data_IF_708603025489
#
_entry.id   IF_708603025489
#
_cell.length_a   1.000
_cell.length_b   1.000
_cell.length_c   1.000
_cell.angle_alpha   90.00
_cell.angle_beta   90.00
_cell.angle_gamma   90.00
#
_symmetry.space_group_name_H-M   'P 1'
#
loop_
_entity.id
_entity.type
_entity.pdbx_description
1 polymer ?
#
# COMPACT_ATOMS: atom_id res chain seq x y z
N UNK A 1 -5.35 -17.14 0.27
CA UNK A 1 -4.30 -17.54 -0.21
C UNK A 1 -2.77 -17.64 1.08
N UNK A 2 -2.23 -18.30 0.71
CA UNK A 2 -0.88 -18.35 1.22
C UNK A 2 0.33 -16.80 0.85
N UNK A 3 0.23 -15.79 1.98
CA UNK A 3 1.35 -14.78 1.47
C UNK A 3 2.10 -14.57 3.02
N UNK A 4 3.12 -14.33 2.96
CA UNK A 4 4.25 -14.14 4.18
C UNK A 4 3.32 -12.55 4.32
N UNK A 5 3.20 -13.35 6.39
CA UNK A 5 2.92 -11.44 6.40
C UNK A 5 4.22 -10.65 6.64
N UNK A 6 3.26 -8.95 6.98
CA UNK A 6 4.51 -8.02 6.68
C UNK A 6 5.01 -7.93 7.83
N UNK A 7 6.06 -8.35 8.21
CA UNK A 7 7.22 -8.47 9.54
C UNK A 7 7.20 -6.74 10.06
N UNK A 8 7.62 -5.90 9.46
CA UNK A 8 7.68 -4.85 9.55
C UNK A 8 6.58 -3.57 9.12
N UNK A 9 5.91 -2.83 9.85
CA UNK A 9 5.18 -2.24 9.46
C UNK A 9 4.89 -0.57 9.27
N UNK A 10 6.28 -0.18 9.85
CA UNK A 10 7.03 0.95 9.69
C UNK A 10 7.86 1.20 8.49
N UNK A 11 7.60 2.00 7.97
CA UNK A 11 8.69 2.43 6.62
C UNK A 11 9.26 3.57 6.78
N UNK A 12 10.52 3.88 6.74
CA UNK A 12 11.02 5.17 6.10
C UNK A 12 10.99 4.76 4.51
N UNK A 13 10.79 6.45 4.40
CA UNK A 13 11.02 6.54 2.71
C UNK A 13 10.85 8.13 2.41
N UNK A 14 11.53 8.25 1.13
CA UNK A 14 11.23 10.00 0.61
C UNK A 14 9.64 9.95 0.41
N UNK A 15 9.47 11.15 0.91
CA UNK A 15 7.94 11.72 0.32
C UNK A 15 7.43 11.80 -0.84
N UNK A 16 8.92 11.54 -1.88
CA UNK A 16 8.51 11.41 -3.20
C UNK A 16 8.25 10.32 -3.86
N UNK A 17 8.22 9.01 -3.10
CA UNK A 17 8.06 8.04 -3.11
C UNK A 17 6.35 7.25 -3.76
N UNK A 18 6.02 7.22 -5.04
CA UNK A 18 4.64 6.63 -5.33
C UNK A 18 3.94 5.57 -4.57
N UNK A 19 2.57 5.33 -4.31
CA UNK A 19 1.86 4.47 -4.11
C UNK A 19 2.53 3.19 -5.16
N UNK A 20 3.13 3.57 -6.48
CA UNK A 20 3.75 2.43 -6.86
C UNK A 20 4.62 1.78 -6.50
N UNK A 21 5.62 2.78 -6.04
CA UNK A 21 7.08 1.97 -5.14
C UNK A 21 6.10 1.50 -3.51
N UNK A 22 5.46 1.62 -2.82
CA UNK A 22 4.43 0.92 -2.06
C UNK A 22 4.45 -0.46 -2.40
N UNK A 23 3.36 -0.36 -3.24
CA UNK A 23 2.84 -1.39 -3.73
C UNK A 23 4.12 -2.69 -4.28
N UNK A 24 4.93 -2.03 -4.74
CA UNK A 24 5.93 -2.92 -5.06
C UNK A 24 6.91 -3.42 -3.87
N UNK A 25 6.50 -2.40 -2.90
CA UNK A 25 7.39 -3.33 -1.60
C UNK A 25 6.72 -4.01 -0.91
N UNK A 26 5.20 -3.97 -0.92
CA UNK A 26 4.63 -4.99 -0.42
C UNK A 26 4.38 -6.18 -0.87
N UNK A 27 4.43 -6.34 -2.26
CA UNK A 27 4.84 -7.71 -3.03
C UNK A 27 5.54 -8.19 -2.96
N UNK A 28 6.99 -7.49 -3.16
CA UNK A 28 8.41 -8.26 -2.57
C UNK A 28 8.33 -8.85 -1.36
N UNK A 29 8.10 -7.88 -0.12
CA UNK A 29 8.24 -8.56 1.43
C UNK A 29 7.13 -9.73 1.70
N UNK A 30 5.91 -9.83 0.98
CA UNK A 30 4.99 -10.42 1.67
C UNK A 30 4.83 -11.61 0.15
N UNK A 31 5.66 -11.49 -1.01
CA UNK A 31 6.01 -12.73 -1.35
C UNK A 31 4.32 -13.42 -2.38
N UNK A 32 4.19 -11.70 -2.67
CA UNK A 32 2.72 -11.69 -3.17
C UNK A 32 2.66 -12.46 -4.80
N UNK A 33 1.75 -13.42 -5.36
CA UNK A 33 1.56 -13.58 -6.46
C UNK A 33 1.29 -12.43 -7.63
N UNK A 34 1.72 -12.41 -9.06
CA UNK A 34 1.69 -10.94 -9.84
C UNK A 34 -0.17 -10.60 -10.37
N UNK A 35 -0.78 -12.31 -10.08
CA UNK A 35 -2.30 -11.80 -10.03
C UNK A 35 -3.17 -11.70 -8.77
N UNK A 36 -2.60 -11.65 -7.69
CA UNK A 36 -3.14 -10.84 -6.70
C UNK A 36 -2.71 -9.06 -6.87
N UNK A 37 -4.06 -8.51 -6.69
CA UNK A 37 -4.73 -7.07 -6.65
C UNK A 37 -4.08 -6.67 -5.42
N UNK A 38 -3.54 -5.26 -4.82
CA UNK A 38 -2.93 -4.90 -3.76
C UNK A 38 -3.82 -3.36 -4.15
N UNK A 39 -4.47 -3.59 -3.52
CA UNK A 39 -5.14 -1.93 -3.06
C UNK A 39 -4.99 -1.03 -2.04
N UNK A 40 -4.10 -0.25 -2.01
CA UNK A 40 -3.88 0.96 -0.71
C UNK A 40 -4.42 1.93 -0.70
N UNK A 41 -4.76 1.96 0.95
CA UNK A 41 -5.92 3.19 1.34
C UNK A 41 -5.73 3.78 2.00
N UNK A 42 -5.85 4.78 2.16
CA UNK A 42 -5.52 6.18 3.31
C UNK A 42 -7.02 6.65 4.07
N UNK A 43 -7.62 6.65 4.97
CA UNK A 43 -8.87 7.13 5.27
C UNK A 43 -9.53 5.85 4.75
N UNK A 44 -10.67 6.78 3.59
CA UNK A 44 -11.32 6.51 3.05
C UNK A 44 -11.28 6.69 1.59
N UNK A 45 -10.23 6.80 1.51
CA UNK A 45 -9.59 7.27 -0.07
C UNK A 45 -8.70 5.85 -0.68
N UNK A 46 -9.19 5.49 -1.69
CA UNK A 46 -8.20 4.25 -2.66
C UNK A 46 -7.59 5.32 -3.10
N UNK A 47 -6.02 4.84 -3.75
CA UNK A 47 -4.64 5.55 -3.57
C UNK A 47 -4.50 4.83 -4.92
N UNK A 48 -3.78 6.19 -6.17
CA UNK A 48 -4.00 5.62 -7.07
C UNK A 48 -1.91 5.62 -7.33
N UNK A 49 -1.22 4.30 -8.45
CA UNK A 49 -0.09 4.13 -7.89
C UNK A 49 0.92 5.17 -8.48
N UNK A 50 0.78 6.33 -8.97
CA UNK A 50 1.30 7.63 -9.17
C UNK A 50 1.33 8.50 -8.55
N UNK A 51 0.10 8.95 -7.49
CA UNK A 51 0.57 9.54 -6.44
C UNK A 51 1.68 9.53 -5.20
N UNK A 52 2.16 10.42 -5.03
CA UNK A 52 3.41 10.32 -3.92
C UNK A 52 3.07 10.46 -2.96
N UNK A 53 3.40 10.01 -1.56
CA UNK A 53 3.42 10.40 -0.17
C UNK A 53 3.45 11.23 0.40
N UNK A 54 4.15 12.50 -0.58
CA UNK A 54 3.94 13.47 -0.10
C UNK A 54 2.38 14.50 -0.37
N UNK A 55 2.04 14.22 -1.49
CA UNK A 55 0.74 14.82 -2.20
C UNK A 55 -0.70 14.28 -1.57
N UNK A 56 -0.52 12.86 -1.21
CA UNK A 56 -0.95 12.49 0.02
C UNK A 56 -1.61 12.93 1.23
N UNK A 57 0.01 13.08 1.60
CA UNK A 57 -0.22 13.96 3.35
C UNK A 57 -0.68 15.25 3.19
N UNK A 58 -0.37 16.12 1.92
CA UNK A 58 -0.82 17.56 2.10
C UNK A 58 -2.43 17.09 1.63
N UNK A 59 -3.17 16.66 0.65
CA UNK A 59 -4.33 16.15 0.44
C UNK A 59 -5.11 16.13 1.52
N UNK A 60 -5.28 14.59 2.19
CA UNK A 60 -5.84 14.25 2.97
C UNK A 60 -5.28 15.02 4.56
N UNK A 61 -4.20 16.01 4.61
CA UNK A 61 -4.10 16.39 5.97
C UNK A 61 -3.76 15.28 7.19
N UNK A 62 -4.33 15.86 8.16
CA UNK A 62 -4.37 15.42 9.57
C UNK A 62 -5.14 13.87 9.81
N UNK A 63 -5.99 14.03 9.32
CA UNK A 63 -6.69 12.34 9.52
C UNK A 63 -6.47 11.40 8.28
N UNK A 64 -5.15 11.48 7.49
CA UNK A 64 -3.94 10.64 7.85
C UNK A 64 -3.02 10.01 8.40
N UNK A 65 -2.96 11.06 9.73
CA UNK A 65 -1.50 11.40 10.22
C UNK A 65 -2.29 10.59 11.65
N UNK A 66 -1.24 9.53 12.47
CA UNK A 66 -1.38 9.16 13.71
C UNK A 66 -0.03 9.00 14.08
N UNK A 67 0.12 9.98 15.26
CA UNK A 67 1.10 10.27 16.08
C UNK A 67 2.53 10.26 15.07
N UNK A 68 2.18 11.56 14.19
CA UNK A 68 3.70 11.91 13.27
C UNK A 68 3.53 10.89 12.01
N UNK A 69 3.05 9.87 11.95
CA UNK A 69 3.25 8.71 10.63
C UNK A 69 1.81 8.89 9.83
N UNK A 70 2.08 8.88 8.59
CA UNK A 70 1.09 8.80 7.62
C UNK A 70 0.68 7.32 7.26
N UNK A 71 -0.57 7.28 7.95
CA UNK A 71 -1.20 5.57 8.37
C UNK A 71 -1.72 5.28 6.61
N UNK A 72 -0.95 4.09 6.56
CA UNK A 72 -2.01 3.22 5.02
C UNK A 72 -2.20 2.05 5.33
N UNK A 73 -3.74 1.37 4.85
CA UNK A 73 -4.38 0.35 4.67
C UNK A 73 -3.73 -0.44 3.26
N UNK A 74 -3.63 -1.46 3.28
CA UNK A 74 -3.86 -2.48 2.38
C UNK A 74 -4.53 -3.44 1.67
N UNK A 75 -5.54 -3.66 1.48
CA UNK A 75 -6.23 -4.83 1.08
C UNK A 75 -5.64 -5.73 -0.46
N UNK A 76 -5.49 -7.15 0.24
CA UNK A 76 -5.09 -8.16 -0.87
C UNK A 76 -6.47 -8.99 -1.85
N UNK A 77 -6.96 -8.43 -2.58
CA UNK A 77 -7.86 -9.43 -3.44
C UNK A 77 -6.98 -10.65 -4.17
N UNK A 78 -7.25 -11.92 -4.19
CA UNK A 78 -7.26 -12.92 -4.33
C UNK A 78 -7.70 -13.40 -5.36
N UNK A 79 -7.56 -13.25 -6.48
CA UNK A 79 -8.33 -13.49 -7.81
C UNK A 79 -8.38 -15.14 -7.81
N UNK A 80 -9.90 -16.04 -7.68
CA UNK A 80 -10.10 -17.88 -8.00
C UNK A 80 -9.57 -18.23 -8.81
N UNK A 81 -8.68 -18.80 -8.80
CA UNK A 81 -7.45 -19.19 -10.37
C UNK A 81 -9.14 -19.32 -11.59
N UNK A 82 -7.77 -18.36 -12.26
CA UNK A 82 -8.28 -19.39 -13.87
C UNK A 82 -8.19 -20.72 -14.03
N UNK A 83 -8.93 -21.09 -14.08
CA UNK A 83 -8.97 -22.95 -14.05
C UNK A 83 -8.26 -22.80 -15.81
N UNK A 84 -7.55 -23.08 -16.04
CA UNK A 84 -6.78 -23.56 -17.07
C UNK A 84 -6.02 -25.00 -17.23
#
# INVERSE_FOLDING_TARGET
GHFKPLEKKFVRVSGEATIGHVEKFLRRKMGLDPACQVDIICGDHLLEQYQTLREIRRAIGDAAMQDGLLVLHYGLVVSPLKIT
#
